data_IF_459449524378
#
_entry.id   IF_459449524378
#
_cell.length_a   1.000
_cell.length_b   1.000
_cell.length_c   1.000
_cell.angle_alpha   90.00
_cell.angle_beta   90.00
_cell.angle_gamma   90.00
#
_symmetry.space_group_name_H-M   'P 1'
#
loop_
_entity.id
_entity.type
_entity.pdbx_description
1 polymer ?
#
# COMPACT_ATOMS: atom_id res chain seq x y z
N UNK A 1 11.84 42.21 28.13
CA UNK A 1 11.58 41.40 26.61
C UNK A 1 12.33 41.91 26.40
N UNK A 2 13.24 41.16 25.79
CA UNK A 2 14.12 41.01 24.74
C UNK A 2 13.19 40.55 23.21
N UNK A 3 12.83 41.33 22.97
CA UNK A 3 12.60 41.07 20.87
C UNK A 3 13.55 40.73 19.94
N UNK A 4 13.29 39.39 19.43
CA UNK A 4 14.25 38.57 18.76
C UNK A 4 13.93 39.67 17.77
N UNK A 5 15.12 40.73 17.11
CA UNK A 5 15.01 41.23 16.13
C UNK A 5 15.36 40.32 14.73
N UNK A 6 14.18 39.94 14.40
CA UNK A 6 14.43 39.14 13.13
C UNK A 6 15.02 39.74 11.55
N UNK A 7 16.56 39.27 11.49
CA UNK A 7 17.06 40.43 10.38
C UNK A 7 17.09 39.78 9.07
N UNK A 8 16.88 40.77 7.99
CA UNK A 8 16.53 40.55 6.40
C UNK A 8 17.48 39.44 6.82
N UNK A 9 19.25 39.32 6.63
CA UNK A 9 19.83 38.38 6.53
C UNK A 9 19.11 37.00 7.03
N UNK A 10 18.71 37.04 8.23
CA UNK A 10 18.80 35.55 8.67
C UNK A 10 17.68 35.07 8.48
N UNK A 11 16.62 35.93 7.99
CA UNK A 11 15.19 35.27 7.31
C UNK A 11 15.70 34.35 5.61
N UNK A 12 17.01 35.30 4.70
CA UNK A 12 17.39 34.98 3.49
C UNK A 12 17.88 33.88 3.94
N UNK A 13 19.03 33.70 5.30
CA UNK A 13 19.94 31.99 5.10
C UNK A 13 18.57 31.12 5.31
N UNK A 14 17.91 31.53 6.65
CA UNK A 14 16.70 30.32 6.59
C UNK A 14 16.14 29.88 5.69
N UNK A 15 15.65 30.79 4.65
CA UNK A 15 14.64 30.50 3.21
C UNK A 15 16.15 29.45 2.05
N UNK A 16 16.96 30.14 2.59
CA UNK A 16 18.11 29.42 1.66
C UNK A 16 18.33 27.96 2.21
N UNK A 17 18.32 27.54 3.85
CA UNK A 17 18.64 26.35 4.21
C UNK A 17 17.55 25.48 3.67
N UNK A 18 16.19 26.05 4.47
CA UNK A 18 14.83 25.16 3.98
C UNK A 18 14.99 24.82 2.36
N UNK A 19 15.30 25.72 1.45
CA UNK A 19 15.11 25.29 0.10
C UNK A 19 16.29 24.13 -0.22
N UNK A 20 17.19 24.51 0.59
CA UNK A 20 18.17 23.47 -0.10
C UNK A 20 17.90 22.01 0.81
N UNK A 21 17.30 21.91 2.41
CA UNK A 21 17.05 20.67 2.44
C UNK A 21 15.90 20.00 2.01
N UNK A 22 14.54 21.08 1.50
CA UNK A 22 13.61 20.37 0.32
C UNK A 22 14.21 19.47 -0.30
N UNK A 23 15.02 20.52 -1.16
CA UNK A 23 15.49 19.64 -2.70
C UNK A 23 16.57 18.66 -1.96
N UNK A 24 17.13 18.66 -1.27
CA UNK A 24 17.79 16.99 -0.75
C UNK A 24 16.93 15.97 -0.08
N UNK A 25 16.09 16.38 0.21
CA UNK A 25 15.07 15.46 0.68
C UNK A 25 13.99 14.86 -0.70
N UNK A 26 13.58 15.74 -1.49
CA UNK A 26 13.15 15.31 -2.44
C UNK A 26 14.08 14.69 -3.57
N UNK A 27 15.39 15.06 -3.56
CA UNK A 27 16.03 14.13 -4.59
C UNK A 27 16.43 13.20 -3.53
N UNK A 28 16.64 12.98 -2.56
CA UNK A 28 16.84 11.45 -1.65
C UNK A 28 15.96 10.31 -1.56
N UNK A 29 14.52 11.30 -1.88
CA UNK A 29 13.62 10.37 -2.12
C UNK A 29 13.15 9.95 -3.61
N UNK A 30 13.40 11.01 -4.29
CA UNK A 30 13.44 10.28 -5.67
C UNK A 30 14.80 9.47 -5.92
N UNK A 31 16.11 9.28 -5.87
CA UNK A 31 16.86 8.44 -5.34
C UNK A 31 16.31 6.76 -4.98
N UNK A 32 15.70 7.04 -3.77
CA UNK A 32 15.58 6.16 -3.22
C UNK A 32 14.50 5.39 -3.58
N UNK A 33 13.37 5.74 -4.23
CA UNK A 33 12.20 5.36 -4.85
C UNK A 33 12.10 4.69 -6.63
N UNK A 34 13.64 5.16 -7.19
CA UNK A 34 13.69 5.33 -8.43
C UNK A 34 13.31 3.74 -9.06
N UNK A 35 13.49 2.85 -8.56
CA UNK A 35 13.41 1.42 -8.92
C UNK A 35 11.78 1.60 -9.36
N UNK A 36 10.85 2.29 -8.30
CA UNK A 36 9.65 1.95 -8.04
C UNK A 36 9.13 3.01 -9.57
N UNK A 37 8.13 1.85 -10.32
CA UNK A 37 7.42 2.50 -11.10
C UNK A 37 5.41 1.76 -11.60
N UNK A 38 5.53 2.93 -12.26
CA UNK A 38 3.70 2.51 -12.09
C UNK A 38 3.44 1.92 -13.73
N UNK A 39 2.84 0.68 -13.69
CA UNK A 39 3.01 -0.16 -15.29
C UNK A 39 0.75 0.86 -15.78
N UNK A 40 0.53 0.21 -16.87
CA UNK A 40 -0.99 0.44 -17.17
C UNK A 40 -1.73 -0.82 -16.45
N UNK A 41 -2.57 -0.08 -15.88
CA UNK A 41 -3.62 -1.00 -14.79
C UNK A 41 -5.20 -1.03 -14.94
N UNK A 42 -5.82 -1.81 -15.43
CA UNK A 42 -7.15 -1.14 -16.09
C UNK A 42 -8.29 -2.90 -16.58
N UNK A 43 -9.18 -2.14 -17.17
CA UNK A 43 -9.79 -3.49 -17.22
C UNK A 43 -10.22 -4.46 -18.65
N UNK A 44 -8.76 -3.60 -19.02
CA UNK A 44 -8.48 -4.39 -20.37
C UNK A 44 -7.13 -5.43 -20.35
N UNK A 45 -6.32 -4.87 -19.59
CA UNK A 45 -5.00 -5.70 -19.02
C UNK A 45 -5.23 -6.63 -17.83
N UNK A 46 -5.91 -5.78 -16.92
CA UNK A 46 -5.61 -7.03 -15.17
C UNK A 46 -7.09 -8.01 -15.35
N UNK A 47 -6.70 -8.99 -14.71
CA UNK A 47 -7.76 -10.02 -14.44
C UNK A 47 -8.24 -9.95 -13.21
N UNK A 48 -8.03 -8.80 -12.21
CA UNK A 48 -8.81 -8.49 -10.85
C UNK A 48 -10.12 -7.88 -11.54
N UNK A 49 -9.95 -6.82 -12.54
CA UNK A 49 -11.26 -6.64 -13.04
C UNK A 49 -12.63 -7.31 -13.50
N UNK A 50 -12.01 -8.68 -14.05
CA UNK A 50 -12.97 -9.67 -13.91
C UNK A 50 -13.45 -10.29 -13.03
N UNK A 51 -12.60 -10.51 -11.78
CA UNK A 51 -12.60 -11.23 -10.56
C UNK A 51 -13.99 -11.49 -9.85
N UNK A 52 -13.88 -12.23 -8.89
CA UNK A 52 -15.30 -12.58 -8.35
C UNK A 52 -15.16 -11.39 -7.20
N UNK A 53 -14.42 -11.08 -6.65
CA UNK A 53 -13.92 -10.30 -5.64
C UNK A 53 -14.62 -8.39 -6.15
N UNK A 54 -13.69 -7.98 -7.69
CA UNK A 54 -14.20 -6.60 -7.86
C UNK A 54 -15.79 -7.10 -8.46
N UNK A 55 -16.55 -7.63 -8.96
CA UNK A 55 -18.24 -8.04 -9.13
C UNK A 55 -18.89 -7.85 -7.68
N UNK A 56 -18.33 -8.37 -6.27
CA UNK A 56 -18.70 -8.89 -5.24
C UNK A 56 -18.68 -7.00 -5.00
N UNK A 57 -17.53 -6.51 -4.47
CA UNK A 57 -17.33 -4.87 -4.31
C UNK A 57 -17.51 -4.36 -5.38
N UNK A 58 -17.61 -4.04 -6.07
CA UNK A 58 -18.71 -2.75 -6.94
C UNK A 58 -18.95 -3.53 -8.22
N UNK A 59 -20.38 -4.01 -7.39
CA UNK A 59 -21.59 -4.58 -8.61
C UNK A 59 -21.48 -3.78 -9.57
N UNK A 60 -21.96 -2.09 -9.39
CA UNK A 60 -22.24 -1.36 -10.75
C UNK A 60 -21.51 -1.18 -11.33
N UNK A 61 -20.34 -1.65 -11.16
CA UNK A 61 -19.11 -0.95 -11.79
C UNK A 61 -18.76 0.33 -12.18
N UNK A 62 -19.05 1.29 -11.28
CA UNK A 62 -18.95 2.59 -11.11
C UNK A 62 -17.30 2.57 -11.72
N UNK A 63 -16.73 3.57 -12.10
CA UNK A 63 -15.72 4.29 -12.32
C UNK A 63 -14.90 4.87 -11.39
N UNK A 64 -13.95 4.78 -11.28
CA UNK A 64 -12.33 4.34 -10.36
C UNK A 64 -11.79 4.85 -10.78
N UNK A 65 -10.53 5.52 -10.00
CA UNK A 65 -9.23 5.26 -10.19
C UNK A 65 -8.37 4.07 -9.99
N UNK A 66 -7.21 4.04 -10.73
CA UNK A 66 -6.46 2.92 -10.80
C UNK A 66 -5.19 2.44 -11.03
N UNK A 67 -4.16 1.96 -10.08
CA UNK A 67 -3.01 2.06 -10.25
C UNK A 67 -2.05 0.66 -9.73
N UNK A 68 -1.11 0.58 -10.64
CA UNK A 68 -0.28 -0.76 -10.24
C UNK A 68 1.45 -0.37 -10.11
N UNK A 69 1.72 -0.10 -8.52
CA UNK A 69 2.92 0.24 -8.09
C UNK A 69 3.95 -1.10 -8.51
N UNK A 70 5.27 -0.87 -9.34
CA UNK A 70 6.23 -2.38 -9.36
C UNK A 70 7.14 -1.50 -8.83
N UNK A 71 8.13 -2.71 -8.37
CA UNK A 71 9.66 -2.89 -7.94
C UNK A 71 9.74 -4.21 -8.59
N UNK A 72 10.84 -4.85 -8.86
CA UNK A 72 11.42 -5.52 -9.69
C UNK A 72 12.99 -5.81 -8.51
N UNK A 73 13.16 -6.97 -8.02
CA UNK A 73 14.73 -7.13 -7.52
C UNK A 73 15.29 -8.12 -7.68
N UNK A 74 16.56 -8.46 -8.21
CA UNK A 74 17.08 -9.36 -8.01
C UNK A 74 16.73 -10.76 -7.35
N UNK A 75 16.89 -11.58 -7.65
CA UNK A 75 16.75 -12.84 -6.92
C UNK A 75 18.02 -13.27 -5.92
N UNK A 76 19.13 -12.44 -6.51
CA UNK A 76 20.43 -12.49 -5.78
C UNK A 76 20.57 -11.99 -4.47
N UNK A 77 19.09 -10.84 -4.22
CA UNK A 77 18.99 -10.49 -3.35
C UNK A 77 18.21 -10.38 -2.34
N UNK A 78 17.01 -11.79 -2.58
CA UNK A 78 15.99 -12.50 -1.82
C UNK A 78 16.53 -13.55 -1.22
N UNK A 79 16.49 -14.20 0.16
CA UNK A 79 16.68 -15.11 0.37
C UNK A 79 16.50 -16.48 -0.33
N UNK A 80 17.26 -17.14 -0.33
CA UNK A 80 16.86 -18.17 -1.45
C UNK A 80 15.79 -19.15 -0.90
N UNK A 81 15.59 -19.47 0.12
CA UNK A 81 14.52 -20.12 1.05
C UNK A 81 13.34 -19.39 0.66
N UNK A 82 12.73 -18.17 0.31
CA UNK A 82 11.53 -17.95 -0.28
C UNK A 82 11.54 -18.02 -1.69
N UNK A 83 12.76 -18.06 -2.63
CA UNK A 83 12.72 -18.27 -3.67
C UNK A 83 12.20 -19.75 -4.24
N UNK A 84 13.18 -20.33 -3.24
CA UNK A 84 12.43 -22.33 -3.67
C UNK A 84 11.05 -22.07 -3.22
N UNK A 85 10.97 -21.81 -1.89
CA UNK A 85 9.23 -21.66 -1.79
C UNK A 85 8.33 -21.38 -2.51
N UNK A 86 8.43 -20.02 -3.26
CA UNK A 86 7.74 -19.71 -4.18
C UNK A 86 7.65 -20.19 -5.59
N UNK A 87 8.75 -20.76 -5.99
CA UNK A 87 9.27 -22.14 -7.13
C UNK A 87 8.45 -23.31 -6.94
N UNK A 88 8.12 -23.30 -5.83
CA UNK A 88 7.09 -24.98 -5.33
C UNK A 88 5.63 -24.48 -5.03
N UNK A 89 5.36 -23.71 -5.34
CA UNK A 89 3.90 -22.99 -4.73
C UNK A 89 3.84 -22.45 -3.58
N UNK A 90 4.80 -21.93 -2.65
CA UNK A 90 4.26 -21.34 -1.62
C UNK A 90 3.66 -20.36 -1.76
N UNK A 91 3.45 -19.55 -0.58
CA UNK A 91 2.86 -18.04 -0.37
C UNK A 91 3.97 -17.01 0.76
N UNK A 92 5.67 -18.10 1.31
CA UNK A 92 6.22 -17.50 2.54
C UNK A 92 6.35 -15.78 1.40
N UNK A 93 6.89 -15.75 0.06
CA UNK A 93 7.85 -14.71 -0.34
C UNK A 93 6.25 -13.72 -0.59
N UNK A 94 5.05 -14.03 -1.06
CA UNK A 94 4.40 -12.99 -0.46
C UNK A 94 3.46 -12.54 0.89
N UNK A 95 3.86 -13.41 1.43
CA UNK A 95 3.08 -13.10 3.18
C UNK A 95 4.56 -11.91 3.45
N UNK A 96 5.39 -12.37 3.53
CA UNK A 96 6.35 -11.26 3.76
C UNK A 96 6.57 -9.78 3.29
N UNK A 97 6.08 -9.50 1.65
CA UNK A 97 5.80 -9.07 1.50
C UNK A 97 5.05 -8.11 1.87
N UNK A 98 3.44 -8.42 1.93
CA UNK A 98 2.31 -8.30 2.66
C UNK A 98 2.87 -7.98 4.00
N UNK A 99 3.71 -8.16 4.85
CA UNK A 99 3.59 -8.17 5.79
C UNK A 99 4.40 -6.45 6.33
N UNK A 100 5.51 -7.09 4.94
CA UNK A 100 6.52 -5.66 5.00
C UNK A 100 5.88 -4.02 4.79
N UNK A 101 4.79 -4.63 3.77
CA UNK A 101 3.48 -3.17 3.27
C UNK A 101 2.96 -2.76 4.76
N UNK A 102 2.04 -3.55 5.49
CA UNK A 102 1.70 -3.51 6.89
C UNK A 102 2.09 -3.03 8.07
N UNK A 103 3.39 -4.00 8.48
CA UNK A 103 3.85 -3.67 9.02
C UNK A 103 5.36 -3.26 9.36
N UNK A 104 6.01 -2.93 7.98
CA UNK A 104 6.91 -1.84 7.74
C UNK A 104 6.61 -0.72 8.24
N UNK A 105 7.39 0.38 8.02
CA UNK A 105 7.97 1.54 8.23
C UNK A 105 7.03 2.47 7.02
N UNK A 106 6.51 1.68 5.93
CA UNK A 106 5.92 3.14 5.49
C UNK A 106 4.22 3.41 5.38
N UNK A 107 3.53 2.03 6.21
CA UNK A 107 2.09 2.20 7.12
C UNK A 107 2.47 2.68 8.28
N UNK A 108 3.50 2.74 9.40
CA UNK A 108 3.43 3.32 10.47
C UNK A 108 3.00 4.74 11.16
N UNK A 109 2.56 5.53 10.36
CA UNK A 109 2.02 6.76 10.50
C UNK A 109 0.42 6.94 10.23
N UNK A 110 0.37 5.71 9.32
CA UNK A 110 -1.24 5.44 9.59
C UNK A 110 -1.71 4.36 9.88
N UNK A 111 -1.25 3.56 10.36
CA UNK A 111 -1.78 2.71 11.30
C UNK A 111 -1.99 3.63 12.66
N UNK A 112 -0.61 4.19 13.08
CA UNK A 112 -0.79 4.71 14.83
C UNK A 112 -2.16 5.85 14.39
N UNK A 113 -2.41 6.74 13.54
CA UNK A 113 -3.40 7.24 13.18
C UNK A 113 -4.58 6.44 13.59
N UNK A 114 -5.19 5.16 12.48
CA UNK A 114 -6.05 4.38 12.47
C UNK A 114 -6.13 3.70 14.24
N UNK A 115 -4.57 3.39 14.60
CA UNK A 115 -5.33 2.55 15.99
C UNK A 115 -5.73 3.54 16.97
N UNK A 116 -5.43 5.31 17.08
CA UNK A 116 -5.81 6.08 17.95
C UNK A 116 -7.42 6.33 17.84
N UNK A 117 -7.62 6.30 16.36
CA UNK A 117 -9.26 6.56 16.02
C UNK A 117 -10.22 5.44 16.12
N UNK A 118 -9.70 4.02 15.80
CA UNK A 118 -10.44 3.20 16.07
C UNK A 118 -9.99 1.59 16.63
N UNK A 119 -9.24 2.00 17.38
CA UNK A 119 -8.90 0.57 18.72
C UNK A 119 -9.70 0.70 19.52
N UNK A 120 -10.59 -0.15 20.15
CA UNK A 120 -10.98 -0.28 21.15
C UNK A 120 -10.94 -1.74 21.96
N UNK A 121 -11.78 -1.92 23.43
CA UNK A 121 -11.46 -3.20 23.65
C UNK A 121 -12.39 -4.38 23.01
N UNK A 122 -13.13 -3.91 22.11
CA UNK A 122 -14.27 -4.86 21.76
C UNK A 122 -13.42 -5.44 20.06
N UNK A 123 -12.50 -4.68 19.44
CA UNK A 123 -11.56 -5.28 18.17
C UNK A 123 -10.33 -5.34 18.39
N UNK A 124 -9.51 -4.93 19.56
CA UNK A 124 -8.05 -5.06 19.73
C UNK A 124 -7.84 -6.61 19.44
N UNK A 125 -8.40 -7.64 19.64
CA UNK A 125 -8.01 -8.93 19.72
C UNK A 125 -8.53 -9.75 18.29
N UNK A 126 -9.60 -8.99 17.66
CA UNK A 126 -10.17 -9.57 16.75
C UNK A 126 -9.32 -8.98 15.28
N UNK A 127 -8.79 -7.89 15.24
CA UNK A 127 -7.60 -6.96 14.34
C UNK A 127 -6.35 -6.82 14.00
N UNK A 128 -5.66 -6.93 13.27
CA UNK A 128 -4.28 -6.67 13.44
C UNK A 128 -3.77 -5.17 13.71
N UNK A 129 -3.39 -5.06 15.04
CA UNK A 129 -3.59 -3.24 15.26
C UNK A 129 -1.28 -2.76 15.08
N UNK A 130 -1.15 -3.96 15.67
CA UNK A 130 0.54 -3.80 16.24
C UNK A 130 1.43 -4.33 15.29
N UNK A 131 2.46 -3.77 14.77
CA UNK A 131 3.69 -3.79 14.62
C UNK A 131 3.77 -5.44 14.33
N UNK A 132 3.84 -5.76 15.53
CA UNK A 132 4.34 -7.62 15.66
C UNK A 132 3.75 -8.21 15.33
N UNK A 133 2.17 -7.94 15.02
CA UNK A 133 0.82 -8.75 14.85
C UNK A 133 1.27 -8.52 13.00
N UNK A 134 1.22 -7.70 12.51
CA UNK A 134 1.14 -7.09 10.78
C UNK A 134 2.61 -8.51 10.68
N UNK A 135 3.19 -8.10 11.02
CA UNK A 135 5.10 -8.37 10.46
C UNK A 135 4.64 -10.03 10.71
N UNK A 136 4.17 -10.48 11.74
CA UNK A 136 3.91 -12.26 11.83
C UNK A 136 2.69 -12.78 11.25
N UNK A 137 1.73 -12.01 11.06
CA UNK A 137 0.79 -12.37 9.96
C UNK A 137 0.81 -13.29 9.00
N UNK A 138 0.06 -13.89 8.35
CA UNK A 138 0.09 -14.77 7.45
C UNK A 138 -1.08 -14.87 6.17
N UNK A 139 -1.61 -13.24 6.91
CA UNK A 139 -2.96 -12.87 5.87
C UNK A 139 -3.92 -13.28 5.22
N UNK A 140 -4.66 -14.36 5.93
CA UNK A 140 -5.35 -15.46 5.66
C UNK A 140 -6.36 -14.62 4.95
N UNK A 141 -7.28 -15.19 4.52
CA UNK A 141 -8.97 -14.59 4.25
C UNK A 141 -9.60 -14.12 5.29
N UNK A 142 -10.33 -13.41 5.79
CA UNK A 142 -10.91 -12.83 7.00
C UNK A 142 -10.23 -11.69 7.91
N UNK A 143 -8.60 -11.84 7.13
CA UNK A 143 -7.18 -11.06 8.60
C UNK A 143 -8.07 -9.52 8.51
N UNK A 144 -8.55 -9.05 9.18
CA UNK A 144 -8.60 -7.53 9.27
C UNK A 144 -7.46 -7.06 9.88
N UNK A 145 -6.79 -5.72 9.12
CA UNK A 145 -5.84 -4.48 9.17
C UNK A 145 -6.84 -3.29 9.66
N UNK A 146 -6.14 -3.11 10.59
CA UNK A 146 -6.57 -2.03 11.49
C UNK A 146 -7.72 -1.44 11.17
N UNK A 147 -8.86 -2.40 11.42
CA UNK A 147 -10.16 -1.64 11.13
C UNK A 147 -10.34 -1.04 9.85
N UNK A 148 -9.59 -1.49 8.47
CA UNK A 148 -9.81 -0.80 7.15
C UNK A 148 -9.28 -1.27 5.98
N UNK A 149 -9.24 -2.62 5.96
CA UNK A 149 -8.67 -3.07 5.27
C UNK A 149 -9.38 -4.98 5.88
N UNK A 150 -10.02 -5.73 4.87
CA UNK A 150 -10.35 -7.11 5.00
C UNK A 150 -9.85 -7.62 4.02
N UNK A 151 -8.57 -8.78 3.81
CA UNK A 151 -8.27 -9.92 3.22
C UNK A 151 -9.35 -10.40 2.34
N UNK A 152 -10.06 -10.54 1.40
CA UNK A 152 -11.17 -11.26 0.62
C UNK A 152 -10.88 -12.72 0.12
N UNK A 153 -9.64 -12.28 -0.29
CA UNK A 153 -8.83 -13.80 -1.25
C UNK A 153 -7.41 -13.98 -0.84
N UNK A 154 -6.85 -14.94 -1.16
CA UNK A 154 -5.51 -15.44 -1.21
C UNK A 154 -4.87 -16.36 -2.14
N UNK A 155 -4.13 -16.42 -2.31
CA UNK A 155 -3.29 -17.55 -3.37
C UNK A 155 -1.94 -17.57 -3.07
N UNK A 156 -1.26 -18.30 -3.56
CA UNK A 156 -0.07 -18.39 -3.34
C UNK A 156 1.11 -16.77 -3.73
N UNK A 157 0.46 -16.74 -4.91
CA UNK A 157 1.24 -15.04 -5.64
C UNK A 157 0.12 -13.98 -5.10
N UNK A 158 -0.96 -14.36 -4.55
CA UNK A 158 -1.70 -12.96 -4.60
C UNK A 158 -2.84 -12.94 -3.32
N UNK A 159 -2.16 -11.71 -2.51
CA UNK A 159 -3.68 -11.20 -1.48
C UNK A 159 -4.19 -10.17 -2.60
N UNK A 160 -5.48 -10.52 -2.00
CA UNK A 160 -6.77 -9.40 -2.19
C UNK A 160 -7.25 -9.04 -1.11
N UNK A 161 -7.41 -7.48 -0.91
CA UNK A 161 -7.92 -6.55 0.56
C UNK A 161 -9.00 -5.88 -0.04
N UNK A 162 -10.22 -6.06 0.75
CA UNK A 162 -10.96 -4.87 0.84
C UNK A 162 -11.21 -3.70 1.41
N UNK A 163 -10.96 -2.45 0.63
CA UNK A 163 -10.59 -1.58 1.97
C UNK A 163 -11.67 -0.39 2.21
N UNK A 164 -12.46 -0.45 3.17
CA UNK A 164 -13.49 1.05 3.63
C UNK A 164 -13.17 1.11 4.95
N UNK A 165 -14.22 2.09 5.58
CA UNK A 165 -14.47 2.70 6.82
C UNK A 165 -15.02 2.00 7.59
N UNK A 166 -14.20 0.89 8.50
CA UNK A 166 -14.80 0.03 9.56
C UNK A 166 -15.22 -0.88 9.17
N UNK A 167 -15.04 -2.30 7.81
CA UNK A 167 -15.78 -2.48 7.16
C UNK A 167 -16.25 -4.12 8.00
N UNK A 168 -15.96 -3.95 9.07
CA UNK A 168 -16.64 -5.58 9.52
C UNK A 168 -17.21 -5.26 10.74
N UNK A 169 -17.80 -3.79 10.80
CA UNK A 169 -19.03 -3.68 11.08
C UNK A 169 -20.21 -3.12 11.27
N UNK A 170 -20.31 -3.15 9.63
CA UNK A 170 -21.22 -3.26 8.81
C UNK A 170 -20.50 -4.16 7.10
N UNK A 171 -20.35 -4.81 7.38
CA UNK A 171 -20.15 -6.00 5.82
C UNK A 171 -21.02 -5.45 4.76
N UNK A 172 -20.72 -5.71 3.68
CA UNK A 172 -21.95 -5.20 2.53
C UNK A 172 -22.50 -3.87 2.63
N UNK A 173 -22.31 -2.89 3.44
CA UNK A 173 -22.67 -1.73 3.17
C UNK A 173 -21.88 -0.98 2.39
N UNK A 174 -22.31 -0.33 1.79
CA UNK A 174 -21.81 0.48 0.15
C UNK A 174 -21.22 1.95 1.13
N UNK A 175 -20.10 2.45 0.93
CA UNK A 175 -19.43 3.31 1.09
C UNK A 175 -18.99 4.73 0.28
N UNK A 176 -19.12 5.47 0.43
CA UNK A 176 -18.26 6.85 -0.78
C UNK A 176 -17.13 6.82 -1.28
N UNK A 177 -16.53 6.33 0.12
CA UNK A 177 -15.25 5.66 -0.72
C UNK A 177 -14.87 4.44 -0.32
N UNK A 178 -14.49 3.09 -0.97
CA UNK A 178 -14.00 1.81 -1.15
C UNK A 178 -12.82 1.73 -1.58
N UNK A 179 -11.68 0.72 -1.56
CA UNK A 179 -10.58 0.31 -2.09
C UNK A 179 -10.53 -1.26 -2.86
N UNK A 180 -10.34 -1.59 -3.76
CA UNK A 180 -10.06 -3.04 -3.76
C UNK A 180 -8.71 -3.00 -3.93
N UNK A 181 -7.45 -3.54 -3.47
CA UNK A 181 -6.08 -3.58 -3.16
C UNK A 181 -6.03 -5.33 -3.56
N UNK A 182 -4.64 -4.90 -4.20
CA UNK A 182 -4.05 -6.44 -4.59
C UNK A 182 -2.56 -6.11 -4.37
N UNK A 183 -2.07 -7.20 -3.33
CA UNK A 183 -0.53 -7.40 -3.28
C UNK A 183 -0.04 -9.15 -3.98
N UNK A 184 0.84 -8.76 -5.06
CA UNK A 184 1.37 -9.74 -5.32
C UNK A 184 2.78 -10.00 -5.60
N UNK A 185 2.80 -11.31 -5.82
CA UNK A 185 4.69 -11.57 -5.97
C UNK A 185 4.71 -12.65 -7.10
N UNK A 186 5.58 -12.20 -8.12
CA UNK A 186 5.70 -13.72 -9.14
C UNK A 186 7.55 -13.50 -9.48
N UNK A 187 8.16 -14.56 -9.82
CA UNK A 187 9.39 -14.91 -9.99
C UNK A 187 9.63 -15.38 -11.49
N UNK A 188 10.50 -14.37 -11.85
CA UNK A 188 10.83 -14.24 -13.43
C UNK A 188 12.66 -14.85 -13.40
N UNK A 189 12.46 -16.46 -13.44
CA UNK A 189 13.65 -16.72 -13.77
C UNK A 189 14.73 -17.19 -15.12
N UNK A 190 13.94 -16.22 -16.20
CA UNK A 190 14.82 -15.60 -17.70
C UNK A 190 15.06 -14.58 -17.13
N UNK A 191 14.73 -13.49 -16.55
CA UNK A 191 15.22 -12.76 -16.18
C UNK A 191 16.03 -11.95 -14.78
N UNK A 192 15.68 -13.47 -14.03
CA UNK A 192 16.90 -13.58 -12.39
C UNK A 192 15.91 -12.75 -11.45
N UNK A 193 14.53 -12.35 -11.44
CA UNK A 193 14.12 -11.19 -10.76
C UNK A 193 13.03 -11.96 -10.20
N UNK A 194 12.44 -11.16 -8.99
CA UNK A 194 11.28 -11.54 -8.44
C UNK A 194 10.47 -9.77 -8.48
N UNK A 195 9.33 -10.05 -8.87
CA UNK A 195 8.57 -8.90 -9.49
C UNK A 195 7.26 -8.74 -8.05
N UNK A 196 7.00 -7.46 -7.80
CA UNK A 196 6.49 -7.21 -6.11
C UNK A 196 5.55 -6.11 -7.16
N UNK A 197 4.16 -6.45 -6.94
CA UNK A 197 2.87 -5.23 -7.09
C UNK A 197 1.94 -4.89 -6.51
N UNK A 198 2.00 -3.70 -5.81
CA UNK A 198 0.66 -3.11 -5.08
C UNK A 198 -0.19 -2.52 -6.08
N UNK A 199 -1.26 -3.32 -6.24
CA UNK A 199 -2.60 -2.90 -7.10
C UNK A 199 -3.36 -2.01 -6.04
N UNK A 200 -4.36 -1.06 -6.98
CA UNK A 200 -5.39 -0.43 -5.95
C UNK A 200 -6.31 -0.07 -7.15
N UNK A 201 -7.91 -0.41 -6.83
CA UNK A 201 -8.85 0.18 -7.40
C UNK A 201 -9.71 0.79 -6.42
N UNK A 202 -9.88 2.38 -6.81
CA UNK A 202 -10.98 3.08 -5.51
C UNK A 202 -12.31 3.60 -6.68
N UNK A 203 -12.66 3.74 -6.03
CA UNK A 203 -13.94 3.59 -6.44
C UNK A 203 -15.35 4.13 -5.43
N UNK A 204 -16.26 4.99 -6.16
CA UNK A 204 -17.76 5.04 -4.80
C UNK A 204 -18.47 3.94 -4.76
N UNK A 205 -18.87 3.58 -3.97
CA UNK A 205 -19.54 2.19 -3.61
C UNK A 205 -21.08 2.37 -3.30
N UNK A 206 -21.18 3.83 -3.32
CA UNK A 206 -22.94 4.12 -2.95
C UNK A 206 -23.35 4.67 -4.36
N UNK A 207 -23.11 5.56 -5.00
CA UNK A 207 -23.32 6.05 -6.49
C UNK A 207 -21.85 5.62 -7.55
N UNK A 208 -22.69 6.04 -8.63
CA UNK A 208 -21.76 6.30 -10.39
C UNK A 208 -21.54 7.69 -10.41
N UNK A 209 -20.52 8.33 -10.17
CA UNK A 209 -20.27 9.63 -10.34
C UNK A 209 -19.34 9.98 -11.62
N UNK A 210 -19.74 10.84 -11.98
CA UNK A 210 -18.30 11.04 -13.12
C UNK A 210 -17.70 12.01 -12.17
N UNK A 211 -17.60 12.38 -11.05
CA UNK A 211 -16.30 13.34 -10.26
C UNK A 211 -15.33 12.55 -9.95
N UNK A 212 -14.01 13.41 -10.42
CA UNK A 212 -12.96 12.60 -9.90
C UNK A 212 -12.53 12.26 -8.52
N UNK A 213 -12.72 11.00 -7.96
CA UNK A 213 -12.52 10.48 -6.57
C UNK A 213 -11.85 11.12 -5.71
N UNK A 214 -10.53 11.99 -6.66
CA UNK A 214 -9.44 12.63 -5.48
C UNK A 214 -8.72 13.94 -6.13
N UNK A 215 -8.97 15.06 -5.49
CA UNK A 215 -8.08 15.91 -6.26
C UNK A 215 -6.98 15.81 -6.79
N UNK A 216 -6.19 16.03 -7.76
CA UNK A 216 -4.96 15.98 -8.62
C UNK A 216 -3.60 15.74 -7.40
N UNK A 217 -3.28 17.03 -6.13
CA UNK A 217 -2.73 16.89 -5.43
C UNK A 217 -2.50 15.38 -4.40
N UNK A 218 -3.91 14.86 -4.60
CA UNK A 218 -3.84 13.67 -3.28
C UNK A 218 -3.60 12.79 -4.38
N UNK A 219 -3.70 12.24 -5.92
CA UNK A 219 -3.65 11.42 -6.84
C UNK A 219 -1.95 11.24 -6.63
N UNK A 220 -1.74 12.85 -6.58
CA UNK A 220 -0.04 12.25 -7.15
C UNK A 220 0.47 12.01 -5.55
N UNK A 221 -0.09 12.35 -4.40
CA UNK A 221 0.56 12.28 -3.06
C UNK A 221 0.30 10.59 -2.99
N UNK A 222 -0.81 10.06 -3.15
CA UNK A 222 -1.41 8.43 -3.56
C UNK A 222 0.03 7.74 -3.78
N UNK A 223 0.16 8.21 -5.29
CA UNK A 223 1.64 7.59 -5.80
C UNK A 223 2.58 8.02 -5.26
N UNK A 224 3.29 8.64 -4.89
CA UNK A 224 4.44 8.86 -3.70
C UNK A 224 3.99 7.78 -2.04
N UNK A 225 3.00 7.59 -2.29
CA UNK A 225 2.06 6.56 -0.77
C UNK A 225 3.07 5.09 -0.85
N UNK A 226 2.38 4.96 -2.45
CA UNK A 226 2.30 3.10 -2.88
C UNK A 226 4.08 3.27 -3.05
N UNK A 227 5.00 3.87 -3.78
CA UNK A 227 6.06 3.80 -3.62
C UNK A 227 6.75 3.49 -2.50
N UNK A 228 6.26 4.10 -1.23
CA UNK A 228 6.32 4.01 0.17
C UNK A 228 6.78 3.02 0.67
N UNK A 229 5.47 1.97 0.58
CA UNK A 229 4.90 0.99 1.01
C UNK A 229 5.35 0.06 0.04
N UNK A 230 5.53 0.29 -1.08
CA UNK A 230 6.03 -1.07 -1.97
C UNK A 230 7.89 -1.05 -1.72
N UNK A 231 8.42 -0.02 -1.62
CA UNK A 231 10.19 -0.10 -1.03
C UNK A 231 10.16 -0.80 0.31
N UNK A 232 8.89 -0.31 1.67
CA UNK A 232 8.54 -0.92 2.66
C UNK A 232 8.63 -2.25 2.90
N UNK A 233 7.97 -2.72 1.94
CA UNK A 233 7.39 -4.16 1.91
C UNK A 233 8.94 -4.99 0.86
N UNK A 234 8.97 -4.44 -0.28
CA UNK A 234 10.50 -5.15 -0.75
C UNK A 234 12.11 -5.37 0.64
N UNK A 235 12.56 -4.14 1.24
CA UNK A 235 12.80 -4.37 2.13
C UNK A 235 12.79 -5.38 3.10
N UNK A 236 11.96 -5.50 3.37
CA UNK A 236 11.47 -6.93 4.41
C UNK A 236 11.30 -8.45 3.43
N UNK A 237 11.66 -8.31 2.27
CA UNK A 237 12.04 -9.58 1.75
C UNK A 237 13.23 -9.51 1.35
N UNK A 238 14.39 -8.72 1.45
CA UNK A 238 15.80 -8.61 1.27
C UNK A 238 16.33 -9.48 1.93
N UNK A 239 17.42 -10.04 1.84
CA UNK A 239 19.12 -10.46 2.92
C UNK A 239 19.25 -9.12 3.55
#
# INVERSE_FOLDING_TARGET
MSFFRITRSGVATFCKVSAAASAAGAGGWQLWTMHCYFEPFGPENDPLFKSRYFKQHNPGNHPSLNDSCVRKVPLSQIPPELVDDALNGGSKLLERFCAGVWGGYGYAIQRNILARLGRDDSNKDLMLWDKKELLNSTYGEGTNVTNHFVVVGKTPRSIVLWGAHSPSENPGVPRDMENLAEITTDIDMDQGVAEFRLKNIFYNGVERTSKDLFPPPIVWLHFQYCKLLVEAGVSHCKT
#
